data_IF_995125277293
#
_entry.id   IF_995125277293
#
_cell.length_a   1.000
_cell.length_b   1.000
_cell.length_c   1.000
_cell.angle_alpha   90.00
_cell.angle_beta   90.00
_cell.angle_gamma   90.00
#
_symmetry.space_group_name_H-M   'P 1'
#
loop_
_entity.id
_entity.type
_entity.pdbx_description
1 polymer ?
#
# COMPACT_ATOMS: atom_id res chain seq x y z
N UNK A 1 -1.46 5.09 6.06
CA UNK A 1 -0.88 6.36 7.13
C UNK A 1 -0.29 5.40 8.08
N UNK A 2 -0.28 4.67 9.03
CA UNK A 2 -0.20 4.10 10.20
C UNK A 2 1.50 3.16 9.59
N UNK A 3 1.52 2.44 8.62
CA UNK A 3 2.45 1.65 7.67
C UNK A 3 3.88 2.36 7.74
N UNK A 4 3.44 3.92 7.06
CA UNK A 4 4.17 4.55 6.19
C UNK A 4 5.51 4.92 7.10
N UNK A 5 4.29 5.35 8.67
CA UNK A 5 5.35 6.20 9.22
C UNK A 5 6.05 4.63 10.20
N UNK A 6 5.91 3.66 10.06
CA UNK A 6 6.51 2.74 10.81
C UNK A 6 7.84 2.39 9.88
N UNK A 7 7.85 2.39 8.63
CA UNK A 7 8.54 2.01 7.88
C UNK A 7 9.70 3.27 7.52
N UNK A 8 9.27 4.23 7.87
CA UNK A 8 10.35 5.64 7.83
C UNK A 8 10.97 5.75 9.51
N UNK A 9 10.32 5.13 10.46
CA UNK A 9 10.95 4.80 11.80
C UNK A 9 12.19 3.90 11.55
N UNK A 10 11.61 2.69 10.86
CA UNK A 10 13.00 1.86 10.41
C UNK A 10 13.82 2.20 9.82
N UNK A 11 13.42 2.58 8.87
CA UNK A 11 15.06 3.44 8.10
C UNK A 11 15.81 4.26 9.12
N UNK A 12 15.21 5.53 9.57
CA UNK A 12 15.73 6.35 10.90
C UNK A 12 16.31 5.49 12.01
N UNK A 13 15.90 4.75 12.73
CA UNK A 13 16.56 3.82 13.48
C UNK A 13 17.72 2.56 12.96
N UNK A 14 17.75 2.57 11.71
CA UNK A 14 18.72 1.22 10.72
C UNK A 14 19.98 2.70 10.31
N UNK A 15 19.59 4.00 10.24
CA UNK A 15 20.59 4.87 9.62
C UNK A 15 21.08 5.36 10.82
N UNK A 16 20.41 5.26 12.02
CA UNK A 16 21.24 5.88 13.33
C UNK A 16 22.31 4.71 14.12
N UNK A 17 21.64 3.56 13.96
CA UNK A 17 22.10 2.20 14.53
C UNK A 17 23.64 1.71 13.85
N UNK A 18 23.62 2.16 12.37
CA UNK A 18 24.81 1.97 11.47
C UNK A 18 25.77 3.13 11.79
N UNK A 19 25.18 4.18 11.98
CA UNK A 19 26.52 5.10 12.52
C UNK A 19 27.18 5.13 13.81
N UNK A 20 26.26 4.64 15.03
CA UNK A 20 26.64 4.52 16.08
C UNK A 20 27.06 3.31 16.14
N UNK A 21 26.80 2.37 15.43
CA UNK A 21 27.98 1.40 14.97
C UNK A 21 29.44 1.20 14.54
N UNK A 22 29.12 2.46 13.40
CA UNK A 22 30.88 2.27 12.67
C UNK A 22 31.01 3.28 14.29
N UNK A 23 31.11 4.28 14.52
CA UNK A 23 31.50 5.17 15.72
C UNK A 23 32.14 4.25 16.86
N UNK A 24 31.37 3.45 17.39
CA UNK A 24 31.90 2.06 18.38
C UNK A 24 33.05 1.30 17.67
N UNK A 25 32.63 0.90 16.45
CA UNK A 25 34.09 0.23 15.86
C UNK A 25 35.29 1.17 15.94
N UNK A 26 34.96 2.35 15.19
CA UNK A 26 36.27 3.48 15.29
C UNK A 26 37.04 3.36 16.75
N UNK A 27 36.13 3.51 17.79
CA UNK A 27 36.36 3.58 18.95
C UNK A 27 37.03 2.38 19.44
N UNK A 28 36.86 1.30 19.41
CA UNK A 28 37.11 0.25 19.38
C UNK A 28 38.44 -0.43 18.84
N UNK A 29 38.73 -0.07 17.44
CA UNK A 29 39.87 0.16 16.79
C UNK A 29 41.11 0.93 17.07
N UNK A 30 40.69 1.84 17.92
CA UNK A 30 41.49 2.90 18.62
C UNK A 30 42.16 2.34 19.65
N UNK A 31 41.41 2.00 20.43
CA UNK A 31 41.55 1.25 21.50
C UNK A 31 42.20 -0.06 21.52
N UNK A 32 42.05 -0.89 20.52
CA UNK A 32 42.59 -2.05 20.48
C UNK A 32 43.79 -1.61 20.11
N UNK A 33 44.36 -0.71 18.83
CA UNK A 33 45.29 -0.30 18.33
C UNK A 33 46.61 0.23 19.40
N UNK A 34 45.71 1.14 20.53
CA UNK A 34 46.56 1.55 21.70
C UNK A 34 46.96 0.49 22.61
N UNK A 35 45.90 -0.47 22.87
CA UNK A 35 46.09 -2.00 23.66
C UNK A 35 47.27 -2.22 22.91
N UNK A 36 47.30 -2.74 21.72
CA UNK A 36 48.31 -3.47 20.78
C UNK A 36 49.75 -3.46 21.26
N UNK A 37 49.70 -1.75 20.82
CA UNK A 37 50.84 -0.79 20.97
C UNK A 37 51.33 -1.12 22.62
N UNK A 38 50.56 -1.12 23.61
CA UNK A 38 51.11 -1.43 25.20
C UNK A 38 51.72 -2.23 25.46
N UNK A 39 50.86 -3.75 24.96
CA UNK A 39 51.52 -4.65 25.42
C UNK A 39 53.18 -5.05 24.05
N UNK A 40 53.13 -4.26 23.11
CA UNK A 40 54.49 -4.57 22.57
C UNK A 40 55.39 -3.78 23.59
N UNK A 41 55.39 -2.41 24.20
CA UNK A 41 55.87 -2.09 25.07
C UNK A 41 56.20 -2.32 26.16
N UNK A 42 55.33 -3.11 26.73
CA UNK A 42 55.81 -3.94 28.14
C UNK A 42 56.50 -5.05 28.21
N UNK A 43 56.73 -5.58 27.13
CA UNK A 43 57.44 -6.69 27.12
C UNK A 43 58.92 -7.02 27.86
N UNK A 44 59.08 -5.84 29.34
CA UNK A 44 59.89 -5.76 30.17
C UNK A 44 59.81 -6.07 31.20
N UNK A 45 60.93 -6.97 31.76
CA UNK A 45 60.13 -7.62 33.09
C UNK A 45 60.60 -6.70 33.93
N UNK A 46 61.24 -5.78 33.95
CA UNK A 46 61.82 -4.65 34.69
C UNK A 46 62.13 -3.63 34.45
N UNK A 47 61.77 -2.36 35.24
CA UNK A 47 62.19 -0.75 35.00
C UNK A 47 63.83 -1.14 34.74
N UNK A 48 64.17 0.09 34.27
CA UNK A 48 65.27 0.60 34.22
C UNK A 48 66.10 1.20 36.23
N UNK A 49 64.80 1.56 36.73
CA UNK A 49 64.87 2.09 37.85
C UNK A 49 65.36 1.01 38.90
N UNK A 50 64.58 -0.35 38.66
CA UNK A 50 64.26 -1.56 39.48
C UNK A 50 65.79 -2.49 39.05
N UNK A 51 66.14 -2.19 37.96
CA UNK A 51 67.59 -3.13 37.10
C UNK A 51 68.66 -2.22 38.24
N UNK A 52 69.22 -0.89 37.96
CA UNK A 52 69.75 -0.19 39.01
C UNK A 52 70.00 -0.43 39.97
N UNK A 53 68.55 -0.37 40.63
CA UNK A 53 68.31 -0.23 42.19
C UNK A 53 69.04 -1.41 42.69
N UNK A 54 69.25 -2.62 41.77
CA UNK A 54 69.10 -4.44 41.85
C UNK A 54 70.64 -4.40 41.85
N UNK A 55 71.73 -3.69 41.50
CA UNK A 55 72.80 -3.78 41.89
C UNK A 55 74.21 -3.27 42.68
N UNK A 56 74.58 -4.21 43.30
CA UNK A 56 75.45 -4.22 44.62
C UNK A 56 76.99 -3.62 44.16
N UNK A 57 77.57 -2.82 44.85
CA UNK A 57 78.98 -2.79 44.73
C UNK A 57 79.98 -3.80 45.82
N UNK A 58 80.17 -4.57 45.23
CA UNK A 58 81.40 -5.54 46.26
C UNK A 58 82.99 -4.79 45.90
N UNK A 59 83.86 -5.81 46.33
CA UNK A 59 85.39 -5.79 45.89
C UNK A 59 85.59 -5.78 45.35
N UNK A 60 84.93 -6.92 44.45
CA UNK A 60 85.51 -6.93 42.89
C UNK A 60 84.75 -6.29 41.33
N UNK A 61 83.89 -4.94 42.24
CA UNK A 61 83.45 -4.06 40.97
C UNK A 61 81.65 -4.41 41.59
N UNK A 62 81.19 -3.63 40.37
CA UNK A 62 79.94 -3.47 40.31
C UNK A 62 79.18 -5.35 40.10
N UNK A 63 77.98 -5.59 40.72
CA UNK A 63 77.48 -6.80 40.04
C UNK A 63 75.81 -6.40 40.35
N UNK A 64 74.77 -7.81 39.84
CA UNK A 64 73.64 -7.57 40.32
C UNK A 64 73.68 -8.31 41.94
N UNK A 65 72.95 -8.00 42.74
CA UNK A 65 72.40 -8.87 43.86
C UNK A 65 71.98 -10.36 43.87
N UNK A 66 72.00 -11.15 44.60
CA UNK A 66 71.69 -12.75 44.53
C UNK A 66 70.54 -13.19 44.16
N UNK A 67 69.60 -12.32 44.04
CA UNK A 67 68.29 -12.13 43.90
C UNK A 67 68.09 -13.06 42.54
N UNK A 68 68.65 -12.57 41.33
CA UNK A 68 68.37 -13.32 39.91
C UNK A 68 69.87 -13.06 38.94
N UNK A 69 70.11 -13.97 38.79
CA UNK A 69 71.08 -13.80 37.56
C UNK A 69 71.08 -12.66 36.36
N UNK A 70 72.22 -12.20 35.95
CA UNK A 70 72.11 -11.02 35.38
C UNK A 70 71.28 -11.14 34.01
N UNK A 71 71.19 -12.38 33.36
CA UNK A 71 70.33 -12.85 32.36
C UNK A 71 69.01 -12.32 32.50
N UNK A 72 68.06 -12.51 33.91
CA UNK A 72 67.02 -11.98 33.94
C UNK A 72 66.21 -10.37 34.18
N UNK A 73 67.50 -10.63 35.38
CA UNK A 73 67.20 -8.39 34.97
C UNK A 73 67.38 -7.78 33.53
N UNK A 74 67.94 -8.39 32.43
CA UNK A 74 68.19 -8.08 31.47
C UNK A 74 67.50 -8.41 30.06
N UNK A 75 66.48 -9.42 30.85
CA UNK A 75 65.26 -9.76 29.51
C UNK A 75 64.84 -8.46 28.86
N UNK A 76 64.87 -8.29 27.86
CA UNK A 76 64.40 -7.69 26.92
C UNK A 76 65.30 -6.48 27.03
N UNK A 77 66.26 -6.31 27.08
CA UNK A 77 67.60 -5.13 26.79
C UNK A 77 68.35 -5.72 26.23
N UNK A 78 69.06 -5.01 24.98
CA UNK A 78 70.23 -5.72 24.49
C UNK A 78 71.79 -6.16 25.03
N UNK A 79 71.73 -4.71 26.02
CA UNK A 79 72.98 -4.51 26.49
C UNK A 79 72.75 -3.45 27.52
N UNK A 80 73.70 -3.47 28.39
CA UNK A 80 73.86 -2.40 29.64
C UNK A 80 75.26 -2.12 29.95
N UNK A 81 75.44 -0.60 30.56
CA UNK A 81 76.97 -0.36 30.58
C UNK A 81 76.32 0.98 32.10
N UNK A 82 77.91 0.91 33.10
CA UNK A 82 77.70 1.63 34.12
C UNK A 82 78.97 3.18 33.78
N UNK A 83 78.48 4.55 33.67
CA UNK A 83 79.43 5.57 33.30
C UNK A 83 79.81 5.96 34.69
N UNK A 84 80.95 6.07 35.16
CA UNK A 84 81.35 7.34 36.32
C UNK A 84 81.01 8.57 35.84
N UNK A 85 81.51 9.40 37.23
CA UNK A 85 81.45 10.59 36.61
C UNK A 85 82.04 11.23 35.75
N UNK A 86 83.51 10.81 35.83
CA UNK A 86 84.33 10.69 34.41
C UNK A 86 83.80 10.34 33.27
N UNK A 87 82.84 9.66 32.78
CA UNK A 87 82.48 9.43 31.61
C UNK A 87 82.62 7.84 31.45
N UNK A 88 83.81 7.20 31.84
CA UNK A 88 84.28 5.83 31.87
C UNK A 88 83.06 4.74 31.73
N UNK A 89 83.60 3.83 31.03
CA UNK A 89 82.58 2.34 31.39
C UNK A 89 83.25 1.90 32.33
N UNK A 90 82.50 1.59 33.73
CA UNK A 90 82.85 0.91 34.95
C UNK A 90 82.74 -0.65 35.17
N UNK A 91 81.24 -0.98 34.48
CA UNK A 91 80.48 -2.19 34.32
C UNK A 91 79.79 -2.77 33.07
N UNK A 92 79.47 -3.81 32.42
CA UNK A 92 79.38 -3.56 31.05
C UNK A 92 78.94 -5.10 31.28
N UNK A 93 77.13 -5.14 30.38
CA UNK A 93 76.41 -6.41 30.19
C UNK A 93 76.44 -6.33 28.68
N UNK A 94 77.04 -7.50 28.06
CA UNK A 94 76.84 -7.42 26.48
C UNK A 94 76.84 -6.46 25.58
N UNK A 95 77.68 -5.43 26.45
CA UNK A 95 78.29 -3.88 25.53
C UNK A 95 78.75 -4.17 24.31
N UNK A 96 78.25 -3.62 23.02
CA UNK A 96 78.96 -3.88 21.76
C UNK A 96 80.14 -3.18 21.36
N UNK A 97 81.68 -3.57 21.47
CA UNK A 97 82.78 -3.06 21.16
C UNK A 97 82.88 -1.49 21.00
N UNK A 98 82.35 -0.95 19.91
CA UNK A 98 82.17 0.12 19.59
C UNK A 98 81.28 1.22 20.40
N UNK A 99 80.87 0.89 21.54
CA UNK A 99 80.15 1.54 22.66
C UNK A 99 81.32 1.16 23.96
N UNK A 100 82.47 0.60 24.03
CA UNK A 100 83.17 0.68 24.86
C UNK A 100 84.27 1.88 24.69
N UNK A 101 83.87 3.10 25.25
CA UNK A 101 84.67 4.09 25.15
C UNK A 101 84.49 5.36 25.80
N UNK A 102 85.16 6.47 26.46
CA UNK A 102 84.52 7.17 27.34
C UNK A 102 83.93 8.13 26.72
N UNK A 103 82.66 8.51 27.48
CA UNK A 103 81.63 9.60 27.28
C UNK A 103 81.92 10.88 27.87
N UNK A 104 81.88 12.00 27.13
CA UNK A 104 81.64 13.67 27.00
C UNK A 104 80.75 13.51 27.91
N UNK A 105 80.05 14.87 28.84
CA UNK A 105 78.65 14.79 29.65
C UNK A 105 77.80 15.28 28.38
N UNK A 106 78.67 16.38 26.99
CA UNK A 106 77.84 16.50 25.73
C UNK A 106 76.93 15.10 25.26
N UNK A 107 78.07 14.01 24.83
CA UNK A 107 77.92 12.91 24.77
C UNK A 107 76.77 12.22 25.20
N UNK A 108 76.63 11.96 26.69
CA UNK A 108 75.56 11.50 27.69
C UNK A 108 74.26 12.61 27.42
N UNK A 109 74.10 13.84 27.33
CA UNK A 109 73.10 14.66 26.96
C UNK A 109 73.03 14.34 25.91
N UNK A 110 73.46 13.93 24.83
CA UNK A 110 72.94 13.32 23.34
C UNK A 110 71.99 12.29 23.53
N UNK A 111 72.87 11.09 23.67
CA UNK A 111 72.13 9.84 23.97
C UNK A 111 71.07 9.58 25.07
N UNK A 112 70.82 10.05 26.08
CA UNK A 112 70.10 10.00 26.95
C UNK A 112 68.45 11.01 26.37
N UNK A 113 68.70 11.91 25.39
CA UNK A 113 67.47 12.04 25.25
C UNK A 113 66.86 11.52 23.45
N UNK A 114 68.26 10.43 22.72
CA UNK A 114 67.87 9.63 21.56
C UNK A 114 68.19 8.74 21.33
N UNK A 115 69.40 8.59 20.73
CA UNK A 115 70.16 7.16 20.46
C UNK A 115 71.23 7.30 20.49
N UNK A 116 71.94 6.20 21.12
CA UNK A 116 73.32 5.65 21.48
C UNK A 116 73.81 4.96 19.90
N UNK A 117 74.39 5.44 18.83
CA UNK A 117 75.30 4.47 17.55
C UNK A 117 73.54 3.92 17.22
N UNK A 118 72.51 4.24 16.83
CA UNK A 118 71.11 3.17 16.14
C UNK A 118 70.30 2.79 17.72
N UNK A 119 71.17 2.82 18.63
CA UNK A 119 70.53 2.00 19.98
C UNK A 119 69.66 2.90 20.97
N UNK A 120 68.30 2.49 20.58
CA UNK A 120 67.15 3.26 21.76
C UNK A 120 67.97 3.28 23.13
N UNK A 121 68.19 4.25 23.74
CA UNK A 121 68.86 3.89 25.06
C UNK A 121 67.92 4.82 26.07
N UNK A 122 68.46 3.57 27.66
CA UNK A 122 67.50 4.38 28.79
C UNK A 122 68.71 4.71 29.90
N UNK A 123 68.68 5.92 30.73
CA UNK A 123 69.59 5.93 31.53
C UNK A 123 68.77 6.54 33.02
N UNK A 124 69.59 5.84 33.72
CA UNK A 124 68.71 5.88 35.25
C UNK A 124 70.14 6.26 36.30
N UNK A 125 70.25 7.31 36.80
CA UNK A 125 71.36 8.25 37.80
C UNK A 125 71.10 7.11 39.11
N UNK A 126 72.11 6.80 39.60
CA UNK A 126 72.22 6.24 41.18
C UNK A 126 73.88 6.62 41.70
N UNK A 127 74.01 6.47 42.82
CA UNK A 127 75.38 6.65 43.70
C UNK A 127 76.28 6.10 43.23
N UNK A 128 76.39 5.15 42.39
CA UNK A 128 77.85 4.40 41.73
C UNK A 128 77.87 5.00 40.33
N UNK A 129 76.93 5.77 39.86
CA UNK A 129 77.37 6.43 38.62
C UNK A 129 76.53 6.39 37.50
N UNK A 130 76.17 6.28 36.32
CA UNK A 130 74.85 6.46 35.46
C UNK A 130 74.92 5.18 34.94
N UNK A 131 73.85 4.48 35.06
CA UNK A 131 73.55 3.14 34.79
C UNK A 131 72.60 3.80 33.14
N UNK A 132 72.99 2.75 32.07
CA UNK A 132 72.45 3.10 30.71
C UNK A 132 72.35 2.07 30.28
N UNK A 133 71.00 1.59 29.72
CA UNK A 133 70.72 0.19 28.98
C UNK A 133 70.22 0.62 27.44
N UNK A 134 70.38 -0.54 26.63
CA UNK A 134 70.14 -0.33 25.32
C UNK A 134 69.02 -1.00 25.10
N UNK A 135 68.51 -1.08 23.98
CA UNK A 135 67.36 -1.81 23.37
C UNK A 135 68.47 -2.35 22.23
N UNK A 136 67.75 -3.13 21.11
CA UNK A 136 68.34 -3.70 19.42
C UNK A 136 67.66 -2.31 18.87
N UNK A 137 68.38 -2.29 18.30
CA UNK A 137 68.78 -1.47 16.68
C UNK A 137 67.24 -1.64 16.05
N UNK A 138 66.61 -0.30 16.01
CA UNK A 138 65.22 -0.28 15.56
C UNK A 138 64.11 -0.61 16.27
N UNK A 139 64.06 -1.09 17.58
CA UNK A 139 63.55 -1.48 18.54
C UNK A 139 62.42 -0.74 18.49
N UNK A 140 62.42 0.32 18.71
CA UNK A 140 61.66 1.78 19.41
C UNK A 140 61.97 2.74 18.56
N UNK A 141 61.09 3.79 17.88
CA UNK A 141 61.14 4.70 17.57
C UNK A 141 61.03 6.28 18.40
N UNK A 142 61.50 6.95 18.83
CA UNK A 142 61.41 7.56 19.40
C UNK A 142 60.90 9.17 18.88
N UNK A 143 59.84 9.86 18.97
CA UNK A 143 59.24 10.68 18.39
C UNK A 143 59.56 12.54 19.66
N UNK A 144 60.25 13.42 19.60
CA UNK A 144 60.56 14.54 20.04
C UNK A 144 59.29 15.73 19.92
N UNK A 145 58.11 14.97 19.87
CA UNK A 145 56.75 16.34 20.10
C UNK A 145 56.56 16.31 21.58
N UNK A 146 57.31 17.90 21.75
CA UNK A 146 56.89 18.78 23.03
C UNK A 146 55.29 19.50 22.64
N UNK A 147 54.43 19.61 23.51
CA UNK A 147 53.31 19.88 23.84
C UNK A 147 53.39 20.34 25.34
N UNK A 148 52.83 22.19 25.02
CA UNK A 148 52.45 22.80 25.90
C UNK A 148 51.55 21.97 26.90
N UNK A 149 51.25 22.06 28.44
CA UNK A 149 50.01 21.59 28.97
C UNK A 149 48.88 22.25 28.61
N UNK A 150 49.06 23.78 28.21
CA UNK A 150 47.50 24.04 27.68
C UNK A 150 46.99 23.86 26.14
N UNK A 151 48.21 23.12 25.24
CA UNK A 151 47.87 22.85 23.97
C UNK A 151 46.89 21.50 24.32
N UNK A 152 47.35 20.52 25.29
CA UNK A 152 47.01 19.20 25.65
C UNK A 152 45.58 19.26 25.73
N UNK A 153 44.91 20.38 26.89
CA UNK A 153 44.46 21.10 27.65
C UNK A 153 43.16 21.00 26.61
N UNK A 154 43.58 21.96 25.75
CA UNK A 154 42.80 22.51 24.53
C UNK A 154 42.38 21.74 23.65
N UNK A 155 43.10 20.38 22.92
CA UNK A 155 42.60 19.43 22.30
C UNK A 155 41.67 18.96 22.95
N UNK A 156 41.59 18.26 24.41
CA UNK A 156 40.56 17.72 24.74
C UNK A 156 39.27 18.47 24.68
N UNK A 157 39.55 19.58 25.13
CA UNK A 157 38.66 20.79 24.93
C UNK A 157 37.52 20.77 23.82
N UNK A 158 38.53 20.49 23.12
CA UNK A 158 37.84 20.83 21.19
C UNK A 158 37.54 19.63 20.89
N UNK A 159 38.06 18.92 21.04
CA UNK A 159 37.88 17.72 20.01
C UNK A 159 36.10 17.03 20.22
N UNK A 160 36.11 16.44 21.70
CA UNK A 160 34.74 16.16 22.15
C UNK A 160 33.95 17.26 21.47
N UNK A 161 33.47 18.30 22.13
CA UNK A 161 32.26 19.31 21.01
C UNK A 161 32.63 19.01 19.62
N UNK A 162 33.79 19.38 18.84
CA UNK A 162 33.89 19.20 17.70
C UNK A 162 33.13 17.84 17.11
N UNK A 163 33.44 16.40 17.48
CA UNK A 163 33.34 15.44 17.19
C UNK A 163 31.15 15.00 17.18
N UNK A 164 30.93 16.01 18.38
CA UNK A 164 29.71 15.98 18.95
C UNK A 164 29.17 16.74 17.71
N UNK A 165 29.55 18.03 17.27
CA UNK A 165 28.85 19.15 16.36
C UNK A 165 28.73 18.00 15.16
N UNK A 166 29.70 17.25 14.74
CA UNK A 166 29.49 16.22 13.26
C UNK A 166 28.45 15.56 13.35
N UNK A 167 28.69 14.73 14.58
CA UNK A 167 27.37 13.89 14.82
C UNK A 167 26.00 14.10 14.76
N UNK A 168 25.58 15.24 15.15
CA UNK A 168 24.38 16.28 15.11
C UNK A 168 23.98 16.57 14.33
N UNK A 169 25.18 16.91 13.39
CA UNK A 169 24.96 17.87 11.92
C UNK A 169 24.68 16.20 11.25
N UNK A 170 25.09 15.20 11.22
CA UNK A 170 24.86 13.85 10.52
C UNK A 170 23.94 13.34 10.76
N UNK A 171 23.26 13.78 11.87
CA UNK A 171 21.57 13.40 12.51
C UNK A 171 20.96 14.12 11.93
N UNK A 172 21.16 15.01 11.96
CA UNK A 172 20.09 16.07 11.05
C UNK A 172 20.26 16.10 9.56
N UNK A 173 21.24 15.97 8.89
CA UNK A 173 20.94 15.64 7.58
C UNK A 173 20.02 14.44 7.53
N UNK A 174 20.29 13.19 7.67
CA UNK A 174 19.55 12.61 7.80
C UNK A 174 18.19 12.40 7.91
N UNK A 175 18.01 12.84 9.01
CA UNK A 175 16.65 13.39 9.55
C UNK A 175 16.23 14.08 8.41
N UNK A 176 16.43 15.16 7.64
CA UNK A 176 16.17 16.10 6.66
C UNK A 176 15.65 15.68 5.59
N UNK A 177 16.56 14.06 5.04
CA UNK A 177 16.67 13.59 4.10
C UNK A 177 15.56 12.19 3.86
N UNK A 178 15.53 11.82 5.18
CA UNK A 178 14.10 11.15 5.28
C UNK A 178 13.12 11.50 5.25
N UNK A 179 12.99 12.52 6.01
CA UNK A 179 11.22 13.75 5.70
C UNK A 179 10.83 14.17 4.74
N UNK A 180 12.13 14.62 3.73
CA UNK A 180 11.89 14.75 2.70
C UNK A 180 11.67 13.58 1.78
N UNK A 181 12.10 12.39 1.48
CA UNK A 181 11.90 11.33 0.97
C UNK A 181 10.44 10.29 1.43
N UNK A 182 10.43 10.42 2.81
CA UNK A 182 8.95 10.10 3.41
C UNK A 182 7.47 11.33 2.65
N UNK A 183 7.82 12.32 2.44
CA UNK A 183 6.63 13.16 2.42
C UNK A 183 6.33 13.47 0.59
N UNK A 184 7.35 12.76 0.07
CA UNK A 184 7.11 12.41 -1.71
C UNK A 184 6.97 10.86 -1.54
N UNK A 185 6.61 10.24 -0.73
CA UNK A 185 6.35 8.58 -1.03
C UNK A 185 4.85 8.72 -0.48
N UNK A 186 4.56 9.68 0.57
CA UNK A 186 2.84 10.13 0.91
C UNK A 186 2.06 10.57 -0.61
N UNK A 187 2.77 11.34 -1.36
CA UNK A 187 1.76 11.83 -2.35
C UNK A 187 1.87 10.80 -3.44
N UNK A 188 2.57 10.54 -3.55
CA UNK A 188 2.04 8.71 -4.44
C UNK A 188 1.43 8.05 -3.87
N UNK A 189 1.09 7.54 -2.94
CA UNK A 189 0.22 6.96 -1.84
C UNK A 189 -0.91 7.28 -2.09
N UNK A 190 -0.96 8.72 -2.07
CA UNK A 190 -2.07 9.18 -2.09
C UNK A 190 -2.56 9.41 -3.49
N UNK A 191 -1.96 9.40 -4.11
CA UNK A 191 -2.44 9.35 -5.51
C UNK A 191 -3.00 7.89 -5.97
N UNK A 192 -2.02 6.67 -5.50
CA UNK A 192 -2.96 5.56 -5.47
C UNK A 192 -4.15 5.22 -4.95
N UNK A 193 -4.58 5.86 -3.53
CA UNK A 193 -6.00 5.85 -3.10
C UNK A 193 -6.84 6.57 -3.96
N UNK A 194 -6.40 7.46 -4.69
CA UNK A 194 -7.30 8.44 -5.89
C UNK A 194 -7.80 7.53 -6.74
N UNK A 195 -6.78 6.68 -7.41
CA UNK A 195 -6.57 5.90 -8.53
C UNK A 195 -7.56 4.61 -8.30
N UNK A 196 -7.72 4.05 -7.06
CA UNK A 196 -8.70 3.38 -6.64
C UNK A 196 -10.06 3.98 -6.72
N UNK A 197 -10.19 4.92 -6.33
CA UNK A 197 -11.73 5.55 -6.11
C UNK A 197 -11.92 6.18 -7.32
N UNK A 198 -11.02 5.98 -8.88
CA UNK A 198 -11.53 5.77 -9.99
C UNK A 198 -11.15 7.32 -10.34
N UNK A 199 -10.38 8.12 -9.92
CA UNK A 199 -10.11 9.39 -10.43
C UNK A 199 -9.02 9.70 -10.69
N UNK A 200 -8.78 10.51 -11.77
CA UNK A 200 -7.60 10.38 -12.64
C UNK A 200 -6.20 11.15 -11.79
N UNK A 201 -5.13 10.75 -11.84
CA UNK A 201 -3.96 11.64 -11.26
C UNK A 201 -2.94 11.81 -11.92
N UNK A 202 -2.21 12.86 -11.57
CA UNK A 202 -1.05 13.86 -12.36
C UNK A 202 -0.21 13.87 -11.13
N UNK A 203 0.78 13.14 -10.64
CA UNK A 203 2.11 13.45 -9.82
C UNK A 203 2.94 13.98 -10.37
N UNK A 204 3.73 14.90 -10.02
CA UNK A 204 4.79 15.22 -10.21
C UNK A 204 6.37 14.39 -10.37
N UNK A 205 6.97 13.99 -11.19
CA UNK A 205 8.03 13.12 -12.23
C UNK A 205 9.36 13.38 -11.66
N UNK A 206 9.67 14.22 -10.24
CA UNK A 206 10.36 15.10 -9.89
C UNK A 206 11.42 13.99 -8.88
N UNK A 207 12.47 13.86 -9.09
CA UNK A 207 13.03 13.17 -7.82
C UNK A 207 13.34 11.73 -7.77
N UNK A 208 13.69 11.16 -6.46
CA UNK A 208 13.18 9.59 -6.11
C UNK A 208 12.28 9.23 -6.67
N UNK A 209 11.34 9.49 -6.49
CA UNK A 209 9.89 9.18 -6.66
C UNK A 209 9.56 9.18 -8.64
N UNK A 210 10.29 9.45 -9.15
CA UNK A 210 9.99 10.06 -10.23
C UNK A 210 9.40 8.90 -11.31
N UNK A 211 10.33 7.79 -11.33
CA UNK A 211 9.72 6.74 -12.09
C UNK A 211 8.22 5.94 -11.55
N UNK A 212 8.12 5.94 -10.26
CA UNK A 212 7.10 5.36 -9.88
C UNK A 212 5.49 6.73 -10.35
N UNK A 213 5.81 7.49 -10.23
CA UNK A 213 4.81 8.60 -10.04
C UNK A 213 5.03 8.56 -12.30
N UNK A 214 5.95 8.42 -12.69
CA UNK A 214 5.51 8.21 -13.66
C UNK A 214 4.67 7.09 -14.45
N UNK A 215 4.96 5.88 -13.87
CA UNK A 215 4.23 5.06 -14.26
C UNK A 215 2.72 4.68 -13.75
N UNK A 216 2.79 5.84 -12.22
CA UNK A 216 1.20 5.78 -11.98
C UNK A 216 0.85 6.62 -12.61
N UNK A 217 0.64 7.71 -13.69
CA UNK A 217 0.54 8.67 -14.35
C UNK A 217 0.01 8.14 -15.69
N UNK A 218 0.92 7.20 -16.05
CA UNK A 218 0.75 6.40 -17.31
C UNK A 218 -0.26 5.61 -17.36
N UNK A 219 -0.41 4.96 -15.94
CA UNK A 219 -1.66 3.97 -15.45
C UNK A 219 -3.17 4.16 -15.49
N UNK A 220 -2.68 5.66 -14.57
CA UNK A 220 -4.41 6.67 -14.91
C UNK A 220 -4.50 7.01 -15.83
N UNK A 221 -3.45 7.56 -17.39
CA UNK A 221 -3.83 7.97 -17.98
C UNK A 221 -4.29 6.84 -19.41
N UNK A 222 -4.28 5.46 -18.89
CA UNK A 222 -4.64 4.39 -19.62
C UNK A 222 -5.85 3.76 -19.12
N UNK A 223 -5.94 4.11 -17.98
CA UNK A 223 -7.37 3.65 -16.94
C UNK A 223 -8.63 4.47 -18.04
N UNK A 224 -8.05 6.15 -18.00
CA UNK A 224 -8.94 7.33 -18.22
C UNK A 224 -9.42 6.85 -19.86
N UNK A 225 -8.49 6.12 -20.19
CA UNK A 225 -8.71 6.16 -22.07
C UNK A 225 -9.69 4.77 -22.64
N UNK A 226 -9.55 3.75 -21.33
CA UNK A 226 -10.34 2.47 -21.07
C UNK A 226 -11.60 3.04 -21.26
N UNK A 227 -11.56 3.87 -19.70
CA UNK A 227 -13.06 4.31 -19.53
C UNK A 227 -13.78 4.88 -20.96
N UNK A 228 -13.65 6.04 -21.53
CA UNK A 228 -13.46 6.55 -22.33
C UNK A 228 -14.26 5.83 -23.96
N UNK A 229 -13.47 4.72 -23.63
CA UNK A 229 -13.52 3.88 -25.29
C UNK A 229 -14.87 3.26 -24.63
N UNK A 230 -14.87 2.49 -22.90
CA UNK A 230 -16.15 1.82 -22.69
C UNK A 230 -17.53 3.10 -23.07
N UNK A 231 -17.54 4.05 -22.47
CA UNK A 231 -18.62 5.19 -22.74
C UNK A 231 -18.69 5.39 -23.85
N UNK A 232 -18.12 5.33 -24.79
CA UNK A 232 -18.05 5.85 -26.42
C UNK A 232 -18.57 4.63 -26.90
N UNK A 233 -18.68 3.14 -26.81
CA UNK A 233 -19.19 1.88 -27.02
C UNK A 233 -20.63 1.46 -26.40
N UNK A 234 -20.59 1.86 -25.52
CA UNK A 234 -22.21 1.96 -24.71
C UNK A 234 -23.26 2.99 -25.33
N UNK A 235 -22.98 4.34 -25.59
CA UNK A 235 -23.41 5.37 -26.13
C UNK A 235 -23.50 5.03 -27.30
N UNK A 236 -22.71 4.14 -28.31
CA UNK A 236 -22.68 4.12 -29.39
C UNK A 236 -24.13 3.05 -29.57
N UNK A 237 -23.71 1.94 -28.79
CA UNK A 237 -24.61 0.77 -28.95
C UNK A 237 -26.61 1.26 -28.09
N UNK A 238 -26.30 1.90 -27.64
CA UNK A 238 -27.59 2.76 -27.16
C UNK A 238 -28.11 3.63 -28.44
N UNK A 239 -27.66 4.63 -29.01
CA UNK A 239 -28.04 4.87 -29.84
C UNK A 239 -28.31 3.77 -31.20
N UNK A 240 -27.51 2.98 -31.36
CA UNK A 240 -27.86 2.13 -32.76
C UNK A 240 -29.19 0.65 -32.34
N UNK A 241 -29.52 0.70 -31.27
CA UNK A 241 -30.92 0.26 -30.65
C UNK A 241 -31.58 1.28 -30.75
N UNK A 242 -31.74 2.22 -30.37
CA UNK A 242 -32.87 3.39 -30.49
C UNK A 242 -33.37 3.49 -32.19
N UNK A 243 -31.77 3.95 -33.34
CA UNK A 243 -32.14 4.04 -34.12
C UNK A 243 -32.74 2.70 -34.71
N UNK A 244 -32.56 1.37 -34.68
CA UNK A 244 -33.03 0.51 -35.21
C UNK A 244 -34.30 0.29 -34.45
N UNK A 245 -34.27 0.84 -33.44
CA UNK A 245 -35.97 0.69 -32.75
C UNK A 245 -37.08 1.59 -33.60
N UNK A 246 -36.59 2.62 -34.12
CA UNK A 246 -37.57 3.68 -34.85
C UNK A 246 -37.54 3.20 -36.40
N UNK A 247 -36.69 2.75 -36.69
CA UNK A 247 -36.72 2.00 -38.30
C UNK A 247 -37.40 0.88 -38.52
N UNK A 248 -37.59 0.35 -37.43
CA UNK A 248 -38.88 -0.66 -37.20
C UNK A 248 -40.00 -0.73 -37.13
N UNK A 249 -40.20 0.60 -36.10
CA UNK A 249 -41.35 0.80 -36.04
C UNK A 249 -42.71 1.43 -36.79
N UNK A 250 -41.32 2.25 -37.99
CA UNK A 250 -42.60 2.84 -39.17
C UNK A 250 -42.77 2.00 -40.04
N UNK A 251 -42.38 0.79 -40.40
CA UNK A 251 -42.95 -0.20 -41.12
C UNK A 251 -44.02 -0.85 -40.24
N UNK A 252 -43.29 -1.42 -38.72
CA UNK A 252 -44.87 -1.91 -38.16
C UNK A 252 -46.31 -0.91 -38.14
N UNK A 253 -45.97 -0.21 -38.07
CA UNK A 253 -47.27 1.07 -37.93
C UNK A 253 -48.08 0.96 -39.08
N UNK A 254 -47.37 0.84 -40.59
CA UNK A 254 -48.62 0.41 -41.72
C UNK A 254 -48.55 -0.47 -41.39
N UNK A 255 -48.02 -1.64 -41.32
CA UNK A 255 -48.56 -3.43 -41.18
C UNK A 255 -49.54 -2.74 -40.18
N UNK A 256 -49.54 -2.84 -39.21
CA UNK A 256 -51.01 -2.75 -37.86
C UNK A 256 -52.06 -2.06 -38.23
N UNK A 257 -51.84 -0.80 -39.37
CA UNK A 257 -53.06 -0.09 -39.87
C UNK A 257 -53.42 -0.49 -40.85
N UNK A 258 -52.72 -1.74 -41.99
CA UNK A 258 -53.37 -2.50 -42.82
C UNK A 258 -54.24 -3.43 -42.18
N UNK A 259 -53.42 -3.99 -40.92
CA UNK A 259 -54.49 -5.26 -40.20
C UNK A 259 -55.83 -4.93 -39.77
N UNK A 260 -55.49 -3.59 -38.84
CA UNK A 260 -56.71 -3.26 -38.60
C UNK A 260 -57.80 -3.07 -39.89
N UNK A 261 -57.60 -1.73 -40.85
CA UNK A 261 -58.53 -1.96 -41.77
C UNK A 261 -59.32 -3.39 -42.45
N UNK A 262 -57.91 -4.41 -42.53
CA UNK A 262 -58.21 -5.73 -42.92
C UNK A 262 -59.45 -6.30 -41.83
N UNK A 263 -58.99 -6.38 -40.60
CA UNK A 263 -60.02 -6.76 -39.85
C UNK A 263 -61.27 -5.97 -39.66
N UNK A 264 -61.56 -4.89 -39.68
CA UNK A 264 -62.84 -3.95 -39.61
C UNK A 264 -63.55 -4.30 -41.14
N UNK A 265 -62.74 -4.86 -41.97
CA UNK A 265 -63.69 -4.97 -43.50
C UNK A 265 -64.89 -5.80 -43.41
N UNK A 266 -65.75 -5.40 -43.34
CA UNK A 266 -67.12 -6.34 -43.38
C UNK A 266 -67.62 -6.90 -44.65
N UNK A 267 -67.04 -6.59 -45.46
CA UNK A 267 -67.07 -6.72 -47.40
C UNK A 267 -65.95 -8.25 -47.02
N UNK A 268 -64.70 -8.53 -46.06
CA UNK A 268 -64.01 -9.93 -46.02
C UNK A 268 -64.47 -10.63 -45.71
N UNK A 269 -64.04 -12.28 -46.00
CA UNK A 269 -65.00 -13.36 -45.52
C UNK A 269 -64.06 -13.92 -44.07
N UNK A 270 -64.80 -14.05 -43.32
CA UNK A 270 -64.80 -14.15 -41.73
C UNK A 270 -63.07 -14.84 -41.55
N UNK A 271 -62.55 -15.99 -42.31
CA UNK A 271 -61.41 -16.38 -41.73
C UNK A 271 -60.65 -15.24 -42.53
N UNK A 272 -60.51 -14.31 -43.50
CA UNK A 272 -59.52 -13.30 -43.54
C UNK A 272 -59.57 -12.25 -42.75
N UNK A 273 -60.66 -11.94 -41.93
CA UNK A 273 -60.21 -11.21 -40.58
C UNK A 273 -59.68 -11.89 -39.64
N UNK A 274 -60.01 -12.98 -39.71
CA UNK A 274 -59.59 -13.72 -38.17
C UNK A 274 -58.09 -13.51 -38.21
N UNK A 275 -57.61 -14.07 -39.67
CA UNK A 275 -55.90 -13.57 -40.01
C UNK A 275 -55.04 -12.11 -40.08
N UNK A 276 -56.36 -11.41 -40.37
CA UNK A 276 -56.06 -10.08 -40.24
C UNK A 276 -55.83 -9.73 -38.68
N UNK A 277 -56.90 -9.56 -37.85
CA UNK A 277 -56.59 -9.61 -36.39
C UNK A 277 -55.36 -10.39 -35.45
N UNK A 278 -55.29 -12.00 -36.37
CA UNK A 278 -53.67 -12.37 -35.79
C UNK A 278 -52.80 -11.66 -36.78
N UNK A 279 -52.13 -10.96 -37.39
CA UNK A 279 -51.45 -10.11 -38.11
C UNK A 279 -51.41 -9.05 -36.88
N UNK A 280 -52.42 -8.18 -36.81
CA UNK A 280 -52.59 -7.06 -35.69
C UNK A 280 -51.59 -7.17 -34.64
N UNK A 281 -52.20 -8.30 -33.83
CA UNK A 281 -51.97 -9.40 -32.55
C UNK A 281 -49.94 -9.27 -32.57
N UNK A 282 -49.91 -9.82 -33.79
CA UNK A 282 -48.34 -10.35 -33.87
C UNK A 282 -47.63 -8.83 -33.70
N UNK A 283 -48.05 -8.30 -34.74
CA UNK A 283 -47.31 -6.47 -34.61
C UNK A 283 -47.35 -6.02 -33.11
N UNK A 284 -48.32 -5.65 -33.03
CA UNK A 284 -48.61 -5.08 -30.99
C UNK A 284 -47.60 -6.05 -30.60
N UNK A 285 -47.28 -7.38 -30.66
CA UNK A 285 -46.34 -7.95 -29.91
C UNK A 285 -44.75 -7.44 -30.06
N UNK A 286 -44.61 -7.11 -31.58
CA UNK A 286 -43.77 -6.97 -32.04
C UNK A 286 -43.43 -5.54 -31.35
N UNK A 287 -43.58 -4.59 -31.74
CA UNK A 287 -43.94 -3.03 -31.39
C UNK A 287 -43.27 -3.61 -29.65
N UNK A 288 -44.30 -4.13 -28.74
CA UNK A 288 -43.80 -3.88 -27.43
C UNK A 288 -42.06 -4.70 -26.85
N UNK A 289 -41.78 -5.67 -27.76
CA UNK A 289 -40.94 -6.24 -27.53
C UNK A 289 -39.57 -5.31 -27.75
N UNK A 290 -40.17 -4.11 -29.03
CA UNK A 290 -39.10 -3.19 -29.63
C UNK A 290 -38.99 -2.11 -28.56
N UNK A 291 -40.02 -1.60 -27.87
CA UNK A 291 -40.29 -1.08 -26.65
C UNK A 291 -39.48 -1.09 -25.64
N UNK A 292 -39.69 -2.52 -25.40
CA UNK A 292 -38.61 -3.30 -23.97
C UNK A 292 -37.57 -2.94 -24.20
N UNK A 293 -36.96 -3.80 -25.32
CA UNK A 293 -35.56 -3.41 -25.88
C UNK A 293 -34.96 -2.20 -25.86
N UNK A 294 -35.50 -1.54 -26.09
CA UNK A 294 -34.78 0.07 -26.13
C UNK A 294 -34.93 0.82 -24.82
N UNK A 295 -35.77 0.59 -24.03
CA UNK A 295 -36.20 0.78 -22.59
C UNK A 295 -34.72 0.17 -22.00
N UNK A 296 -34.90 -0.91 -21.66
CA UNK A 296 -33.80 -1.28 -21.02
C UNK A 296 -32.28 -1.57 -21.73
N UNK A 297 -32.04 -0.94 -22.58
CA UNK A 297 -31.13 -0.71 -23.50
C UNK A 297 -30.42 0.89 -22.50
N UNK A 298 -31.40 1.73 -22.63
CA UNK A 298 -31.57 3.10 -21.92
C UNK A 298 -31.40 2.78 -20.81
N UNK A 299 -31.95 2.58 -19.88
CA UNK A 299 -31.95 2.00 -18.50
C UNK A 299 -30.61 1.26 -18.17
N UNK A 300 -29.82 0.76 -18.65
CA UNK A 300 -28.63 -0.37 -18.48
C UNK A 300 -27.42 0.94 -18.61
N UNK A 301 -27.06 1.28 -19.77
CA UNK A 301 -26.76 2.14 -20.09
C UNK A 301 -26.60 3.76 -19.52
N UNK A 302 -27.63 4.05 -18.78
CA UNK A 302 -28.09 5.31 -17.68
C UNK A 302 -28.29 6.10 -19.00
N UNK A 303 -29.07 6.20 -20.09
CA UNK A 303 -29.49 6.83 -21.07
C UNK A 303 -30.65 7.46 -20.81
N UNK A 304 -31.44 6.70 -19.41
CA UNK A 304 -33.02 7.20 -19.48
C UNK A 304 -32.45 8.29 -18.60
N UNK A 305 -33.08 9.13 -18.84
CA UNK A 305 -33.34 10.52 -17.69
C UNK A 305 -34.32 9.59 -16.69
N UNK A 306 -34.62 9.58 -15.16
CA UNK A 306 -35.98 9.26 -14.58
C UNK A 306 -36.34 10.45 -13.92
N UNK A 307 -37.37 10.48 -14.16
CA UNK A 307 -38.22 11.52 -13.41
C UNK A 307 -38.54 11.19 -11.97
N UNK A 308 -37.82 11.07 -11.06
CA UNK A 308 -38.01 10.48 -9.82
C UNK A 308 -39.32 11.95 -9.31
N UNK A 309 -40.34 11.28 -8.49
CA UNK A 309 -41.08 12.40 -7.89
C UNK A 309 -41.36 11.38 -6.49
N UNK A 310 -41.34 12.35 -5.29
CA UNK A 310 -41.51 12.25 -3.95
C UNK A 310 -43.16 11.37 -4.09
N UNK A 311 -43.58 10.60 -3.34
CA UNK A 311 -44.84 10.35 -3.40
C UNK A 311 -44.92 8.97 -2.41
N UNK A 312 -46.54 9.04 -2.26
CA UNK A 312 -46.98 7.98 -0.96
C UNK A 312 -46.98 6.69 -1.70
N UNK A 313 -46.42 5.89 -1.11
CA UNK A 313 -46.51 4.58 -2.02
C UNK A 313 -47.87 3.81 -1.89
N UNK A 314 -48.44 3.97 -1.32
CA UNK A 314 -50.03 3.28 -1.08
C UNK A 314 -50.90 3.98 -1.82
N UNK A 315 -51.32 5.03 -2.05
CA UNK A 315 -51.97 5.49 -3.01
C UNK A 315 -51.22 5.10 -4.68
N UNK A 316 -49.99 5.13 -4.73
CA UNK A 316 -49.64 4.96 -6.14
C UNK A 316 -50.02 3.50 -6.54
N UNK A 317 -49.65 2.74 -5.55
CA UNK A 317 -49.66 1.51 -6.18
C UNK A 317 -50.83 1.09 -6.66
N UNK A 318 -52.14 2.07 -5.52
CA UNK A 318 -53.57 1.51 -5.91
C UNK A 318 -54.04 2.19 -7.31
N UNK A 319 -53.16 3.56 -7.64
CA UNK A 319 -53.63 3.76 -8.80
C UNK A 319 -53.12 3.00 -9.89
N UNK A 320 -51.91 2.47 -9.75
CA UNK A 320 -50.90 1.80 -10.73
C UNK A 320 -52.36 0.51 -11.01
N UNK A 321 -52.39 0.07 -10.03
CA UNK A 321 -53.44 -1.35 -9.67
C UNK A 321 -54.72 -1.20 -9.91
N UNK A 322 -55.69 -0.06 -10.17
CA UNK A 322 -57.17 0.55 -11.23
C UNK A 322 -56.74 0.64 -12.41
N UNK A 323 -55.09 1.52 -13.02
CA UNK A 323 -55.08 1.61 -14.15
C UNK A 323 -55.25 0.41 -14.77
N UNK A 324 -54.77 -0.40 -14.10
CA UNK A 324 -54.31 -2.27 -14.77
C UNK A 324 -55.69 -2.88 -15.28
N UNK A 325 -56.88 -2.64 -14.39
CA UNK A 325 -58.37 -3.36 -13.86
C UNK A 325 -59.28 -2.64 -15.21
N UNK A 326 -59.01 -1.75 -15.76
CA UNK A 326 -58.89 -1.15 -16.27
C UNK A 326 -58.94 -1.79 -18.37
N UNK A 327 -57.93 -2.03 -18.20
CA UNK A 327 -57.19 -3.22 -19.43
C UNK A 327 -58.42 -4.37 -19.71
N UNK A 328 -58.54 -4.90 -20.97
CA UNK A 328 -59.00 -6.02 -21.50
C UNK A 328 -58.15 -7.08 -20.54
N UNK A 329 -57.30 -7.51 -20.62
CA UNK A 329 -56.47 -8.29 -19.56
C UNK A 329 -57.15 -8.34 -18.18
N UNK A 330 -57.68 -7.64 -17.29
CA UNK A 330 -58.17 -8.07 -16.11
C UNK A 330 -59.29 -8.98 -16.12
N UNK A 331 -60.32 -9.22 -17.05
CA UNK A 331 -61.11 -9.62 -17.04
C UNK A 331 -60.68 -11.72 -17.08
N UNK A 332 -59.48 -11.57 -17.34
CA UNK A 332 -58.61 -13.11 -17.03
C UNK A 332 -58.13 -13.22 -15.45
N UNK A 333 -58.10 -12.36 -14.83
CA UNK A 333 -57.62 -12.63 -13.48
C UNK A 333 -58.80 -12.26 -12.45
N UNK A 334 -58.16 -12.82 -11.05
CA UNK A 334 -58.81 -12.35 -9.98
C UNK A 334 -57.71 -11.69 -8.86
N UNK A 335 -58.27 -10.22 -9.14
CA UNK A 335 -56.76 -9.08 -8.62
C UNK A 335 -56.90 -8.77 -7.34
N UNK A 336 -56.24 -9.04 -6.13
CA UNK A 336 -55.85 -8.56 -4.61
C UNK A 336 -55.19 -7.87 -4.16
N UNK A 337 -55.55 -6.59 -3.57
CA UNK A 337 -54.24 -5.92 -3.18
C UNK A 337 -54.59 -5.75 -1.75
N UNK A 338 -53.12 -6.15 -0.89
CA UNK A 338 -52.93 -5.99 0.41
C UNK A 338 -51.88 -5.36 0.99
N UNK A 339 -52.38 -4.19 2.10
CA UNK A 339 -51.20 -3.46 2.12
C UNK A 339 -50.85 -3.27 3.74
N UNK A 340 -49.90 -2.86 3.95
CA UNK A 340 -49.68 -3.39 5.24
C UNK A 340 -49.33 -1.06 5.43
N UNK A 341 -49.82 -1.29 7.07
CA UNK A 341 -50.30 0.50 7.94
C UNK A 341 -48.59 1.24 7.00
N UNK A 342 -47.62 0.60 7.37
CA UNK A 342 -46.56 0.94 7.28
C UNK A 342 -46.18 1.43 5.77
N UNK A 343 -46.67 0.53 5.12
CA UNK A 343 -46.44 0.46 3.25
C UNK A 343 -47.49 1.58 2.67
N UNK A 344 -48.65 1.94 3.37
CA UNK A 344 -48.98 2.53 2.98
C UNK A 344 -49.18 4.44 3.08
N UNK A 345 -48.23 4.27 4.58
CA UNK A 345 -47.53 5.85 4.46
C UNK A 345 -46.02 6.07 4.27
N UNK A 346 -45.67 4.99 3.75
CA UNK A 346 -44.22 4.83 3.11
C UNK A 346 -44.18 6.06 1.91
N UNK A 347 -42.84 6.58 1.85
CA UNK A 347 -42.57 8.23 1.02
C UNK A 347 -41.44 7.33 -0.26
N UNK A 348 -41.85 6.98 -1.36
CA UNK A 348 -41.17 6.68 -2.44
C UNK A 348 -40.06 7.74 -3.35
N UNK A 349 -39.25 8.18 -4.08
CA UNK A 349 -38.88 8.70 -4.77
C UNK A 349 -39.00 7.96 -5.88
N UNK A 350 -39.92 7.88 -6.95
CA UNK A 350 -39.84 6.58 -8.07
C UNK A 350 -40.54 7.61 -9.09
N UNK A 351 -40.68 7.18 -10.36
CA UNK A 351 -40.75 7.67 -11.23
C UNK A 351 -41.84 6.86 -11.92
N UNK A 352 -43.22 7.35 -11.72
CA UNK A 352 -44.68 6.86 -11.87
C UNK A 352 -44.64 5.71 -12.77
N UNK A 353 -44.26 6.53 -14.22
CA UNK A 353 -44.64 5.93 -15.99
C UNK A 353 -43.68 4.46 -15.65
N UNK A 354 -42.65 4.45 -15.36
CA UNK A 354 -41.85 3.51 -15.49
C UNK A 354 -42.02 2.24 -14.41
N UNK A 355 -42.41 2.56 -12.96
CA UNK A 355 -42.85 1.63 -12.00
C UNK A 355 -44.74 1.20 -12.19
N UNK A 356 -44.98 1.90 -13.20
CA UNK A 356 -46.48 1.39 -14.08
C UNK A 356 -46.12 0.55 -14.77
N UNK A 357 -45.22 0.94 -15.88
CA UNK A 357 -44.10 -0.33 -16.81
C UNK A 357 -43.91 -1.51 -16.25
N UNK A 358 -43.18 -1.71 -14.81
CA UNK A 358 -42.75 -2.85 -14.21
C UNK A 358 -44.07 -3.17 -13.65
N UNK A 359 -44.63 -3.08 -13.56
CA UNK A 359 -46.32 -3.59 -12.34
C UNK A 359 -47.11 -4.41 -14.15
N UNK A 360 -47.14 -3.63 -14.99
CA UNK A 360 -47.62 -3.84 -16.41
C UNK A 360 -47.15 -5.11 -16.53
N UNK A 361 -46.16 -5.07 -16.68
CA UNK A 361 -44.93 -6.45 -17.31
C UNK A 361 -45.09 -7.62 -16.34
N UNK A 362 -45.24 -7.47 -14.59
CA UNK A 362 -45.38 -8.26 -13.74
C UNK A 362 -46.76 -9.11 -14.14
N UNK A 363 -47.70 -8.31 -14.21
CA UNK A 363 -48.99 -8.74 -14.20
C UNK A 363 -49.48 -9.53 -15.69
N UNK A 364 -49.03 -8.53 -16.62
CA UNK A 364 -49.11 -9.13 -17.95
C UNK A 364 -48.26 -11.18 -18.48
N UNK A 365 -47.32 -10.98 -17.38
CA UNK A 365 -46.41 -12.11 -17.54
C UNK A 365 -47.61 -13.29 -16.98
N UNK A 366 -47.93 -13.16 -15.63
CA UNK A 366 -48.91 -14.05 -14.55
C UNK A 366 -49.99 -14.45 -15.42
N UNK A 367 -50.49 -13.23 -16.47
CA UNK A 367 -51.89 -13.49 -17.48
C UNK A 367 -51.15 -14.42 -18.50
N UNK A 368 -50.34 -14.23 -18.97
CA UNK A 368 -50.36 -14.76 -20.52
C UNK A 368 -49.42 -16.08 -20.78
N UNK A 369 -48.53 -16.38 -19.22
CA UNK A 369 -48.10 -17.96 -18.73
C UNK A 369 -49.69 -18.79 -18.37
N UNK A 370 -50.44 -18.18 -17.78
CA UNK A 370 -51.62 -19.02 -17.48
C UNK A 370 -52.37 -19.27 -18.57
N UNK A 371 -53.10 -20.25 -18.69
CA UNK A 371 -54.91 -20.24 -20.13
C UNK A 371 -55.88 -20.61 -19.13
N UNK A 372 -55.84 -20.51 -17.85
CA UNK A 372 -57.20 -20.45 -16.81
C UNK A 372 -57.01 -19.09 -16.13
N UNK A 373 -57.91 -18.54 -15.40
CA UNK A 373 -58.27 -17.65 -14.89
C UNK A 373 -57.51 -17.70 -13.71
N UNK A 374 -56.69 -16.66 -13.45
CA UNK A 374 -55.22 -16.86 -12.16
C UNK A 374 -55.90 -15.84 -11.43
N UNK A 375 -55.34 -15.67 -10.27
CA UNK A 375 -55.22 -15.67 -8.75
C UNK A 375 -53.74 -14.80 -8.60
N UNK A 376 -54.27 -13.38 -8.49
CA UNK A 376 -53.30 -12.32 -8.89
C UNK A 376 -53.00 -11.80 -7.00
N UNK A 377 -52.17 -11.61 -6.41
CA UNK A 377 -51.62 -11.35 -5.10
C UNK A 377 -51.04 -10.35 -5.04
N UNK A 378 -50.94 -8.59 -4.91
CA UNK A 378 -50.66 -7.49 -4.87
C UNK A 378 -50.18 -7.53 -3.16
N UNK A 379 -49.15 -7.35 -2.64
CA UNK A 379 -48.95 -7.49 -1.15
C UNK A 379 -47.92 -5.99 -1.32
N UNK A 380 -47.71 -5.21 -0.18
CA UNK A 380 -47.23 -3.84 -0.12
C UNK A 380 -46.50 -4.08 1.55
N UNK A 381 -45.44 -3.83 1.88
CA UNK A 381 -44.90 -3.99 3.10
C UNK A 381 -43.63 -3.25 3.37
N UNK A 382 -43.44 -2.88 4.72
CA UNK A 382 -41.44 -2.61 4.72
C UNK A 382 -41.12 -3.28 5.86
N UNK A 383 -39.91 -3.46 4.90
CA UNK A 383 -39.38 -4.60 5.60
C UNK A 383 -37.55 -4.07 5.88
N UNK A 384 -36.96 -3.96 6.67
CA UNK A 384 -35.39 -3.23 6.91
C UNK A 384 -35.40 -2.55 6.80
N UNK A 385 -36.10 -1.27 6.34
CA UNK A 385 -36.23 0.54 5.95
C UNK A 385 -36.03 -0.26 4.92
N UNK A 386 -36.93 -0.88 3.97
CA UNK A 386 -37.23 -1.19 2.44
C UNK A 386 -38.77 -1.09 2.04
N UNK A 387 -38.96 -0.37 1.06
CA UNK A 387 -40.73 -0.77 0.79
C UNK A 387 -40.45 -1.98 -0.21
N UNK A 388 -41.24 -3.02 -0.11
CA UNK A 388 -41.37 -4.18 -0.47
C UNK A 388 -42.48 -3.95 -1.21
N UNK A 389 -42.53 -4.57 -2.67
CA UNK A 389 -43.98 -4.69 -3.26
C UNK A 389 -43.73 -6.11 -3.78
N UNK A 390 -44.69 -6.87 -3.05
CA UNK A 390 -45.31 -8.52 -4.22
C UNK A 390 -46.08 -8.60 -4.78
N UNK A 391 -45.51 -9.33 -5.92
CA UNK A 391 -46.56 -9.88 -6.98
C UNK A 391 -46.55 -11.31 -7.23
N UNK A 392 -47.51 -12.14 -6.63
CA UNK A 392 -47.76 -13.62 -6.61
C UNK A 392 -48.95 -14.11 -7.28
N UNK A 393 -48.78 -15.27 -7.96
CA UNK A 393 -49.56 -15.67 -8.67
C UNK A 393 -50.42 -17.27 -8.08
N UNK A 394 -51.24 -17.69 -8.66
CA UNK A 394 -50.94 -19.36 -8.55
C UNK A 394 -51.05 -20.29 -9.61
N UNK A 395 -50.42 -19.70 -10.76
CA UNK A 395 -50.42 -20.05 -11.63
C UNK A 395 -49.09 -21.45 -12.14
N UNK A 396 -48.74 -21.83 -13.09
CA UNK A 396 -47.44 -22.91 -13.17
C UNK A 396 -46.19 -21.99 -12.67
N UNK A 397 -45.88 -20.75 -12.15
CA UNK A 397 -44.89 -20.56 -11.82
C UNK A 397 -43.52 -20.28 -12.90
N UNK A 398 -42.47 -19.70 -12.68
CA UNK A 398 -41.40 -19.53 -13.33
C UNK A 398 -40.79 -20.86 -13.70
N UNK A 399 -40.76 -21.30 -14.85
CA UNK A 399 -39.76 -22.45 -15.76
C UNK A 399 -38.05 -22.41 -14.75
N UNK A 400 -37.61 -23.70 -13.88
CA UNK A 400 -36.61 -23.58 -13.50
C UNK A 400 -35.06 -22.94 -14.56
N UNK A 401 -35.23 -22.81 -15.33
CA UNK A 401 -34.53 -22.16 -16.47
C UNK A 401 -34.27 -20.77 -16.94
N UNK A 402 -35.79 -20.23 -16.43
CA UNK A 402 -36.24 -19.06 -16.64
C UNK A 402 -35.25 -18.60 -14.82
N UNK A 403 -35.56 -19.01 -13.75
CA UNK A 403 -35.13 -18.75 -12.49
C UNK A 403 -33.71 -18.75 -12.55
N UNK A 404 -32.80 -20.13 -13.05
CA UNK A 404 -31.56 -20.16 -13.39
C UNK A 404 -31.19 -18.74 -13.75
N UNK A 405 -31.35 -18.13 -15.10
CA UNK A 405 -30.81 -17.53 -15.95
C UNK A 405 -31.40 -16.05 -14.83
N UNK A 406 -32.28 -15.87 -14.16
CA UNK A 406 -32.58 -14.44 -13.49
C UNK A 406 -31.44 -14.04 -12.33
N UNK A 407 -31.43 -15.27 -11.55
CA UNK A 407 -30.36 -15.58 -10.68
C UNK A 407 -28.70 -15.36 -10.76
N UNK A 408 -28.50 -15.53 -12.09
CA UNK A 408 -26.82 -15.71 -12.90
C UNK A 408 -26.49 -14.29 -12.45
N UNK A 409 -25.30 -14.63 -11.61
CA UNK A 409 -24.41 -13.53 -11.40
C UNK A 409 -24.17 -13.02 -12.65
N UNK A 410 -24.19 -13.51 -14.10
CA UNK A 410 -23.39 -13.82 -14.93
C UNK A 410 -24.47 -13.91 -16.31
N UNK A 411 -24.97 -13.61 -17.36
CA UNK A 411 -25.44 -13.45 -18.60
C UNK A 411 -24.97 -14.99 -19.26
N UNK A 412 -26.25 -15.62 -18.74
CA UNK A 412 -26.21 -17.51 -19.03
C UNK A 412 -26.60 -17.54 -20.70
N UNK A 413 -25.81 -18.33 -21.24
CA UNK A 413 -25.54 -18.90 -23.21
C UNK A 413 -26.70 -19.30 -22.94
N UNK A 414 -27.48 -18.99 -24.56
CA UNK A 414 -28.58 -19.65 -24.66
C UNK A 414 -30.24 -19.56 -23.61
N UNK A 415 -29.84 -18.13 -22.64
CA UNK A 415 -31.09 -17.89 -21.80
C UNK A 415 -32.80 -17.82 -22.37
N UNK A 416 -33.53 -18.79 -21.77
CA UNK A 416 -34.69 -18.37 -22.59
C UNK A 416 -35.04 -16.52 -22.65
N UNK A 417 -36.16 -16.34 -23.39
CA UNK A 417 -36.31 -14.77 -24.12
C UNK A 417 -37.53 -14.30 -22.75
N UNK A 418 -36.40 -13.44 -21.71
CA UNK A 418 -37.41 -12.74 -20.43
C UNK A 418 -37.53 -11.41 -20.60
N UNK A 419 -37.09 -10.81 -21.60
CA UNK A 419 -37.15 -9.65 -21.93
C UNK A 419 -37.89 -8.75 -20.91
N UNK A 420 -39.29 -8.99 -20.60
CA UNK A 420 -39.98 -8.60 -19.64
C UNK A 420 -39.59 -8.27 -18.34
N UNK A 421 -39.06 -9.51 -17.87
CA UNK A 421 -38.40 -9.55 -16.53
C UNK A 421 -37.30 -8.76 -16.28
N UNK A 422 -36.35 -8.78 -17.85
CA UNK A 422 -35.20 -7.70 -17.44
C UNK A 422 -35.45 -6.83 -17.43
N UNK A 423 -37.29 -6.21 -17.98
CA UNK A 423 -37.55 -4.64 -18.13
C UNK A 423 -37.57 -4.57 -16.51
N UNK A 424 -38.18 -5.46 -15.61
CA UNK A 424 -38.54 -4.92 -13.97
C UNK A 424 -37.01 -5.01 -13.53
N UNK A 425 -36.40 -5.93 -13.35
CA UNK A 425 -34.66 -5.74 -13.16
C UNK A 425 -34.21 -4.65 -12.87
N UNK A 426 -34.09 -3.99 -14.36
CA UNK A 426 -33.75 -2.54 -15.12
C UNK A 426 -34.28 -1.70 -14.22
N UNK A 427 -35.69 -1.44 -14.19
CA UNK A 427 -36.64 -0.66 -13.46
C UNK A 427 -36.26 -0.48 -12.39
N UNK A 428 -35.95 -1.50 -11.59
CA UNK A 428 -36.02 -1.90 -9.70
C UNK A 428 -34.81 -1.10 -9.49
N UNK A 429 -33.87 -1.50 -10.47
CA UNK A 429 -31.77 -1.50 -9.84
C UNK A 429 -32.04 0.44 -10.53
N UNK A 430 -32.19 0.94 -11.72
CA UNK A 430 -32.76 2.22 -11.87
C UNK A 430 -33.26 2.94 -10.60
N UNK A 431 -33.80 2.83 -10.01
CA UNK A 431 -34.79 3.61 -8.44
C UNK A 431 -33.96 2.78 -7.61
N UNK A 432 -32.61 2.70 -7.35
CA UNK A 432 -31.56 1.82 -6.14
C UNK A 432 -32.78 0.62 -5.34
N UNK A 433 -33.20 0.24 -6.03
CA UNK A 433 -33.54 -1.11 -5.66
C UNK A 433 -33.31 -2.63 -6.54
N UNK A 434 -34.03 -3.51 -6.01
CA UNK A 434 -33.57 -4.60 -6.75
C UNK A 434 -35.34 -5.37 -7.03
N UNK A 435 -34.79 -6.37 -7.58
CA UNK A 435 -36.40 -7.28 -7.74
C UNK A 435 -35.61 -8.95 -7.65
N UNK A 436 -36.17 -9.63 -7.48
CA UNK A 436 -36.42 -10.62 -6.49
C UNK A 436 -37.40 -11.96 -7.31
N UNK A 437 -36.99 -12.98 -8.04
CA UNK A 437 -37.87 -13.68 -8.41
C UNK A 437 -37.83 -15.24 -7.80
N UNK A 438 -38.78 -15.44 -7.84
CA UNK A 438 -38.89 -17.15 -6.81
C UNK A 438 -40.63 -17.39 -7.25
N UNK A 439 -40.72 -19.08 -6.92
CA UNK A 439 -41.63 -19.88 -6.74
C UNK A 439 -42.75 -18.94 -5.66
N UNK A 440 -43.57 -19.18 -5.69
CA UNK A 440 -44.85 -18.99 -4.58
C UNK A 440 -45.42 -20.58 -3.91
N UNK A 441 -46.21 -20.37 -3.16
CA UNK A 441 -45.92 -21.68 -2.35
C UNK A 441 -48.14 -21.59 -2.00
N UNK A 442 -48.70 -23.04 -2.73
CA UNK A 442 -47.97 -24.31 -2.85
C UNK A 442 -47.81 -24.03 -4.47
N UNK A 443 -47.95 -23.15 -5.29
CA UNK A 443 -47.29 -23.04 -6.78
C UNK A 443 -47.70 -21.89 -7.23
N UNK A 444 -46.95 -21.20 -8.35
CA UNK A 444 -47.43 -20.07 -8.88
C UNK A 444 -45.67 -19.41 -8.95
N UNK A 445 -45.75 -18.03 -9.40
CA UNK A 445 -44.75 -17.13 -9.40
C UNK A 445 -44.81 -16.26 -8.55
N UNK A 446 -43.75 -16.09 -8.14
CA UNK A 446 -43.73 -14.96 -7.06
C UNK A 446 -42.39 -13.86 -7.13
N UNK A 447 -42.73 -12.63 -7.60
CA UNK A 447 -41.77 -11.67 -7.73
C UNK A 447 -42.05 -10.49 -6.60
N UNK A 448 -40.71 -10.11 -5.99
CA UNK A 448 -40.68 -8.98 -4.93
C UNK A 448 -39.72 -7.83 -5.19
N UNK A 449 -39.88 -7.26 -5.01
CA UNK A 449 -39.47 -5.60 -5.73
C UNK A 449 -38.70 -5.28 -4.18
N UNK A 450 -37.34 -4.84 -3.86
CA UNK A 450 -37.04 -4.14 -2.59
C UNK A 450 -36.91 -2.50 -3.48
N UNK A 451 -37.42 -1.11 -3.05
CA UNK A 451 -37.19 0.06 -3.12
C UNK A 451 -36.58 0.74 -2.29
N UNK A 452 -36.11 1.76 -1.81
CA UNK A 452 -35.18 1.97 -0.80
C UNK A 452 -37.01 3.47 -0.45
N UNK A 453 -36.58 3.55 0.96
CA UNK A 453 -37.78 4.77 1.20
C UNK A 453 -36.83 6.22 1.76
N UNK A 454 -37.73 7.34 0.71
CA UNK A 454 -37.05 8.22 1.18
C UNK A 454 -37.58 8.87 2.37
N UNK A 455 -36.30 9.60 3.30
CA UNK A 455 -36.53 9.16 4.39
C UNK A 455 -36.67 10.84 4.74
#
# INVERSE_FOLDING_TARGET
MKTFVRLIRRYLLTAVGVMLLLVTVGIGLLAYLGWQESQRTIQRDYSVEEIADSMVRTEAGLTFGPEHPAERWMAGYAWAMVLDDAGNVTWSYALPETLDRTYTPSDVARFARWYLDDYPVFCWSEDYGLFVVGLARGSLWRYNIYSSQEMVVDVVQWVVPVFGGFLLAGLALCFWLSWRGAKRLQTVAAGLDRLAEGQTVQLDTGGFTGELAEKLNQTSAHLQRKNEIIARRDNARTQWIAGVSHDVRTPLALILGWAEQLEQDKALPAPARQKAGGIRTQSEKLRALIDDLNLTSKLQYGAQPLRKELCAAGPLVRELVAQFCDSPLAERCDLSLTQTPAAEQAKLSVDRALLGRLLENLLNNSIRHNEALVRLGIRTEVVGGSFCLTVADDGAGYPPAVLAALNAPEPVENAPHILGLHVVEQIASAHGGRAVFGQNTPHGAKTTLWLPLDT
#
